data_IF_610386989419
#
_entry.id   IF_610386989419
#
_cell.length_a   1.000
_cell.length_b   1.000
_cell.length_c   1.000
_cell.angle_alpha   90.00
_cell.angle_beta   90.00
_cell.angle_gamma   90.00
#
_symmetry.space_group_name_H-M   'P 1'
#
loop_
_entity.id
_entity.type
_entity.pdbx_description
1 polymer ?
#
# COMPACT_ATOMS: atom_id res chain seq x y z
N UNK A 1 29.04 -20.96 10.83
CA UNK A 1 28.26 -20.66 12.14
C UNK A 1 28.98 -19.14 11.68
N UNK A 2 28.03 -17.88 11.31
CA UNK A 2 26.64 -18.06 11.77
C UNK A 2 26.53 -16.42 11.00
N UNK A 3 25.65 -16.06 9.89
CA UNK A 3 25.23 -14.49 9.82
C UNK A 3 23.43 -15.09 9.32
N UNK A 4 23.05 -15.16 10.08
CA UNK A 4 21.74 -14.82 10.42
C UNK A 4 21.57 -13.49 10.91
N UNK A 5 20.37 -12.75 10.13
CA UNK A 5 19.79 -11.71 11.57
C UNK A 5 20.51 -10.11 10.78
N UNK A 6 20.40 -9.54 9.81
CA UNK A 6 19.45 -8.01 9.61
C UNK A 6 18.46 -8.10 8.26
N UNK A 7 18.28 -9.09 7.93
CA UNK A 7 16.56 -9.48 7.16
C UNK A 7 15.58 -8.87 7.88
N UNK A 8 15.46 -9.27 8.84
CA UNK A 8 14.27 -9.59 9.45
C UNK A 8 13.70 -8.33 10.35
N UNK A 9 14.54 -7.68 10.74
CA UNK A 9 13.17 -6.50 11.88
C UNK A 9 13.51 -5.11 10.24
N UNK A 10 14.08 -5.08 8.85
CA UNK A 10 12.83 -4.36 8.08
C UNK A 10 12.25 -4.98 7.36
N UNK A 11 11.43 -6.42 7.88
CA UNK A 11 10.26 -6.44 7.28
C UNK A 11 8.89 -6.80 8.02
N UNK A 12 9.76 -6.03 9.38
CA UNK A 12 8.63 -6.33 10.57
C UNK A 12 7.97 -5.03 10.32
N UNK A 13 8.65 -3.78 10.76
CA UNK A 13 7.90 -2.21 10.28
C UNK A 13 7.06 -2.32 8.91
N UNK A 14 7.38 -3.17 8.21
CA UNK A 14 7.35 -2.74 6.72
C UNK A 14 5.79 -3.39 6.47
N UNK A 15 5.63 -4.85 6.92
CA UNK A 15 4.88 -5.90 7.10
C UNK A 15 3.65 -4.85 8.20
N UNK A 16 4.34 -4.37 9.44
CA UNK A 16 3.08 -3.73 9.70
C UNK A 16 2.41 -2.32 9.12
N UNK A 17 3.06 -1.98 8.40
CA UNK A 17 2.47 -0.59 7.73
C UNK A 17 1.33 -0.71 6.66
N UNK A 18 1.43 -2.01 5.97
CA UNK A 18 1.16 -2.89 5.24
C UNK A 18 -0.25 -3.57 6.40
N UNK A 19 0.46 -4.38 6.81
CA UNK A 19 -0.98 -4.85 7.77
C UNK A 19 -2.17 -3.51 8.35
N UNK A 20 -1.66 -2.22 8.25
CA UNK A 20 -1.98 -1.34 9.03
C UNK A 20 -3.16 -0.54 7.98
N UNK A 21 -2.42 -0.78 6.16
CA UNK A 21 -3.89 -0.34 4.94
C UNK A 21 -4.01 -1.65 4.09
N UNK A 22 -5.86 -1.74 3.75
CA UNK A 22 -6.74 -2.28 3.48
C UNK A 22 -7.27 -1.34 1.99
N UNK A 23 -6.98 -2.13 1.14
CA UNK A 23 -7.31 -1.79 -0.15
C UNK A 23 -8.66 -2.04 -0.17
N UNK A 24 -10.22 -1.59 -0.36
CA UNK A 24 -11.32 -1.88 -0.03
C UNK A 24 -11.92 -1.33 -1.42
N UNK A 25 -11.59 -0.45 -2.25
CA UNK A 25 -12.08 -0.04 -3.85
C UNK A 25 -11.22 0.30 -4.70
N UNK A 26 -11.21 -0.16 -5.80
CA UNK A 26 -10.66 0.45 -6.94
C UNK A 26 -11.80 1.08 -7.53
N UNK A 27 -11.31 2.80 -8.17
CA UNK A 27 -12.32 3.41 -9.46
C UNK A 27 -11.65 3.86 -10.45
N UNK A 28 -11.74 3.27 -11.51
CA UNK A 28 -11.01 3.22 -12.67
C UNK A 28 -12.05 4.50 -13.38
N UNK A 29 -11.82 5.73 -13.45
CA UNK A 29 -12.81 6.52 -14.48
C UNK A 29 -11.97 7.98 -15.70
N UNK A 30 -12.93 8.67 -15.93
CA UNK A 30 -12.50 9.37 -17.04
C UNK A 30 -11.45 10.58 -16.86
N UNK A 31 -11.42 10.91 -14.65
CA UNK A 31 -11.22 11.19 -14.47
C UNK A 31 -10.07 11.14 -13.66
N UNK A 32 -9.77 9.66 -13.93
CA UNK A 32 -8.59 9.38 -13.51
C UNK A 32 -8.75 8.33 -12.52
N UNK A 33 -7.40 7.58 -12.08
CA UNK A 33 -7.54 6.28 -11.42
C UNK A 33 -7.55 6.38 -9.68
N UNK A 34 -8.58 5.89 -8.96
CA UNK A 34 -8.68 6.35 -7.62
C UNK A 34 -8.58 5.44 -6.84
N UNK A 35 -8.04 5.12 -5.33
CA UNK A 35 -8.11 3.78 -4.17
C UNK A 35 -9.28 4.32 -3.42
N UNK A 36 -9.63 3.61 -2.97
CA UNK A 36 -10.26 3.84 -1.39
C UNK A 36 -9.27 2.69 -0.31
N UNK A 37 -8.58 2.93 0.60
CA UNK A 37 -8.05 2.82 1.51
C UNK A 37 -8.33 2.71 3.00
N UNK A 38 -8.40 2.22 3.70
CA UNK A 38 -8.55 1.56 4.95
C UNK A 38 -7.65 1.44 5.87
N UNK A 39 -7.34 2.79 6.75
CA UNK A 39 -5.93 2.85 8.04
C UNK A 39 -6.51 1.58 8.86
N UNK A 40 -5.12 1.54 9.32
CA UNK A 40 -5.39 0.40 10.88
C UNK A 40 -6.12 1.10 11.78
N UNK A 41 -6.40 2.71 11.87
CA UNK A 41 -7.24 3.07 12.76
C UNK A 41 -8.59 3.30 12.79
N UNK A 42 -9.11 2.26 11.25
CA UNK A 42 -10.69 2.43 10.84
C UNK A 42 -10.69 3.67 9.58
N UNK A 43 -9.98 4.71 9.61
CA UNK A 43 -10.44 5.56 8.64
C UNK A 43 -9.91 5.42 7.13
N UNK A 44 -11.27 6.08 6.90
CA UNK A 44 -11.22 5.45 5.11
C UNK A 44 -10.32 6.70 4.93
N UNK A 45 -10.04 6.44 3.54
CA UNK A 45 -9.09 7.75 2.52
C UNK A 45 -9.16 7.73 0.63
N UNK A 46 -9.80 8.21 0.23
CA UNK A 46 -9.56 8.48 -1.25
C UNK A 46 -8.27 8.71 -1.57
N UNK A 47 -7.71 8.03 -2.22
CA UNK A 47 -6.28 8.49 -3.27
C UNK A 47 -6.61 8.33 -4.63
N UNK A 48 -5.64 9.10 -5.07
CA UNK A 48 -4.97 9.14 -6.24
C UNK A 48 -3.11 8.79 -6.49
N UNK A 49 -3.23 8.00 -8.04
CA UNK A 49 -1.74 8.84 -7.99
C UNK A 49 -1.21 10.00 -7.66
N UNK A 50 0.34 9.55 -7.04
CA UNK A 50 0.95 10.53 -6.31
C UNK A 50 0.33 11.14 -5.00
N UNK A 51 -0.34 10.90 -4.59
CA UNK A 51 -0.76 11.14 -2.88
C UNK A 51 0.47 10.32 -1.90
N UNK A 52 0.09 10.68 -0.77
CA UNK A 52 0.62 10.25 0.15
C UNK A 52 0.24 10.00 1.65
N UNK A 53 -0.08 8.66 2.21
CA UNK A 53 -0.82 8.24 3.09
C UNK A 53 -0.16 7.25 4.27
N UNK A 54 -0.05 7.51 5.33
CA UNK A 54 0.36 6.67 6.16
C UNK A 54 1.99 6.04 6.01
N UNK A 55 2.40 7.05 5.38
CA UNK A 55 4.19 7.32 5.15
C UNK A 55 4.50 6.56 3.71
N UNK A 56 3.55 6.41 2.63
CA UNK A 56 3.29 5.57 1.99
C UNK A 56 3.22 6.48 0.55
N UNK A 57 4.09 6.62 -0.49
CA UNK A 57 3.16 7.61 -1.78
C UNK A 57 2.87 6.31 -2.78
N UNK A 58 1.27 6.86 -3.38
CA UNK A 58 0.66 6.54 -4.66
C UNK A 58 1.51 6.53 -6.24
N UNK A 59 2.01 5.23 -6.51
CA UNK A 59 2.74 5.69 -7.72
C UNK A 59 1.87 5.53 -8.66
N UNK A 60 1.16 4.34 -9.03
CA UNK A 60 -0.07 4.26 -9.33
C UNK A 60 -1.28 3.38 -8.81
N UNK A 61 -2.38 3.38 -9.81
CA UNK A 61 -3.48 2.80 -9.19
C UNK A 61 -4.32 2.35 -10.64
N UNK A 62 -4.27 0.81 -10.49
CA UNK A 62 -5.30 0.14 -11.66
C UNK A 62 -6.46 -0.33 -11.22
N UNK A 63 -7.60 -1.39 -12.18
CA UNK A 63 -8.28 -1.79 -12.30
C UNK A 63 -7.97 -3.10 -10.96
N UNK A 64 -6.84 -3.65 -10.99
CA UNK A 64 -6.62 -4.54 -10.26
C UNK A 64 -6.05 -4.27 -9.12
N UNK A 65 -5.00 -3.67 -8.89
CA UNK A 65 -3.98 -3.45 -7.84
C UNK A 65 -3.40 -1.54 -7.74
N UNK A 66 -2.95 -1.74 -6.84
CA UNK A 66 -2.25 -0.18 -6.40
C UNK A 66 -0.71 -0.57 -6.01
N UNK A 67 0.02 0.36 -6.94
CA UNK A 67 1.70 0.59 -6.32
C UNK A 67 1.79 1.50 -5.09
N UNK A 68 2.49 1.01 -4.41
CA UNK A 68 2.77 2.13 -3.27
C UNK A 68 4.56 1.99 -3.42
N UNK A 69 5.08 3.17 -2.77
CA UNK A 69 6.48 2.99 -2.38
C UNK A 69 6.58 3.56 -1.12
N UNK A 70 7.25 2.85 0.00
CA UNK A 70 8.20 3.37 1.21
C UNK A 70 8.50 4.58 1.28
N UNK A 71 9.00 5.53 2.17
CA UNK A 71 10.06 6.52 2.42
C UNK A 71 11.61 5.90 2.34
N UNK A 72 11.79 4.43 2.30
CA UNK A 72 13.08 3.67 1.97
C UNK A 72 13.15 3.56 0.29
N UNK A 73 12.07 3.59 -0.19
CA UNK A 73 12.22 3.25 -1.67
C UNK A 73 11.56 2.35 -2.48
N UNK A 74 11.10 1.45 -1.05
CA UNK A 74 11.05 0.31 -1.48
C UNK A 74 9.48 0.23 -2.18
N UNK A 75 8.92 -0.40 -3.35
CA UNK A 75 7.93 -0.65 -4.36
C UNK A 75 6.89 -1.75 -3.38
N UNK A 76 5.89 -1.71 -3.16
CA UNK A 76 4.84 -2.65 -2.83
C UNK A 76 3.71 -2.77 -4.01
N UNK A 77 2.63 -3.78 -4.28
CA UNK A 77 1.66 -4.23 -4.58
C UNK A 77 0.63 -4.36 -3.89
N UNK A 78 -0.80 -4.06 -3.90
CA UNK A 78 -1.42 -3.79 -2.93
C UNK A 78 -3.01 -4.50 -3.90
N UNK A 79 -3.43 -5.60 -3.61
CA UNK A 79 -4.36 -5.96 -4.41
C UNK A 79 -5.56 -6.23 -3.66
N UNK A 80 -6.92 -5.89 -4.58
CA UNK A 80 -8.20 -6.45 -3.22
C UNK A 80 -8.33 -7.53 -2.54
N UNK A 81 -8.57 -7.59 -1.61
CA UNK A 81 -8.26 -8.75 -0.54
C UNK A 81 -9.41 -9.77 -1.42
N UNK A 82 -10.65 -9.90 -2.30
CA UNK A 82 -11.41 -10.95 -2.66
C UNK A 82 -10.62 -10.72 -4.07
N UNK A 83 -10.49 -10.81 -4.46
CA UNK A 83 -9.38 -10.77 -6.44
C UNK A 83 -8.57 -11.85 -6.18
N UNK A 84 -8.24 -12.95 -5.33
CA UNK A 84 -7.75 -14.00 -5.43
C UNK A 84 -8.69 -15.61 -5.77
#
# INVERSE_FOLDING_TARGET
>A
MTAKTVGQMAQSTTKLQLDAITVIGLFTGPQGDTALIRTGKGEIHKIAAGDRVAGLTILAITDRQVQLRDHRGRTYELTLPDAA
#
